data_IF_430726769317
#
_entry.id   IF_430726769317
#
_cell.length_a   1.000
_cell.length_b   1.000
_cell.length_c   1.000
_cell.angle_alpha   90.00
_cell.angle_beta   90.00
_cell.angle_gamma   90.00
#
_symmetry.space_group_name_H-M   'P 1'
#
loop_
_entity.id
_entity.type
_entity.pdbx_description
1 polymer ?
#
# COMPACT_ATOMS: atom_id res chain seq x y z
N UNK A 1 20.81 -18.25 -11.18
CA UNK A 1 19.50 -18.67 -11.02
C UNK A 1 18.82 -17.00 -10.80
N UNK A 2 17.74 -16.94 -11.25
CA UNK A 2 17.45 -15.51 -10.88
C UNK A 2 16.62 -15.46 -9.51
N UNK A 3 16.91 -15.06 -8.22
CA UNK A 3 15.89 -15.22 -7.16
C UNK A 3 14.76 -14.49 -7.10
N UNK A 4 14.22 -14.88 -7.31
CA UNK A 4 12.31 -14.38 -7.52
C UNK A 4 12.11 -13.41 -6.21
N UNK A 5 11.59 -12.33 -5.77
CA UNK A 5 11.79 -11.40 -5.02
C UNK A 5 10.43 -11.43 -3.77
N UNK A 6 10.04 -13.09 -4.19
CA UNK A 6 8.46 -13.13 -3.35
C UNK A 6 8.85 -14.22 -2.70
N UNK A 7 7.97 -14.38 -1.71
CA UNK A 7 7.76 -15.66 -0.95
C UNK A 7 7.23 -16.87 -1.96
N UNK A 8 7.46 -18.16 -1.67
CA UNK A 8 6.43 -19.20 -1.70
C UNK A 8 5.15 -19.04 -1.62
N UNK A 9 4.51 -18.87 -0.46
CA UNK A 9 3.29 -18.83 -0.11
C UNK A 9 2.43 -17.78 -1.64
N UNK A 10 3.34 -16.90 -1.85
CA UNK A 10 2.82 -15.41 -2.89
C UNK A 10 2.49 -16.58 -3.78
N UNK A 11 3.70 -17.06 -4.94
CA UNK A 11 3.87 -18.00 -5.80
C UNK A 11 2.76 -18.86 -5.68
N UNK A 12 2.24 -19.58 -4.58
CA UNK A 12 1.46 -20.65 -4.74
C UNK A 12 -0.17 -20.04 -5.01
N UNK A 13 -0.30 -18.91 -4.36
CA UNK A 13 -1.44 -18.35 -4.49
C UNK A 13 -1.59 -17.80 -5.82
N UNK A 14 -0.57 -17.06 -6.51
CA UNK A 14 -0.59 -16.63 -7.62
C UNK A 14 -0.51 -17.55 -8.73
N UNK A 15 -0.29 -18.94 -8.71
CA UNK A 15 -0.60 -19.78 -9.51
C UNK A 15 -1.76 -20.33 -9.82
N UNK A 16 -2.16 -20.62 -8.79
CA UNK A 16 -4.19 -21.74 -8.53
C UNK A 16 -4.70 -20.05 -9.13
N UNK A 17 -4.14 -18.92 -9.05
CA UNK A 17 -5.34 -17.86 -9.61
C UNK A 17 -5.13 -17.42 -11.28
N UNK A 18 -4.21 -18.73 -11.63
CA UNK A 18 -3.48 -18.04 -13.26
C UNK A 18 -3.83 -19.09 -13.95
N UNK A 19 -5.52 -19.73 -14.46
CA UNK A 19 -5.81 -20.94 -15.03
C UNK A 19 -4.60 -21.42 -16.46
N UNK A 20 -4.03 -20.06 -16.56
CA UNK A 20 -3.50 -20.58 -18.35
C UNK A 20 -1.86 -20.97 -18.36
N UNK A 21 -1.70 -20.28 -17.07
CA UNK A 21 -0.14 -20.67 -16.56
C UNK A 21 0.50 -22.10 -16.25
N UNK A 22 1.40 -22.54 -16.85
CA UNK A 22 1.58 -24.04 -17.27
C UNK A 22 2.69 -24.48 -15.76
N UNK A 23 2.53 -25.27 -14.95
CA UNK A 23 3.43 -25.24 -13.49
C UNK A 23 4.78 -25.52 -13.76
N UNK A 24 5.46 -25.79 -15.03
CA UNK A 24 7.03 -26.02 -15.37
C UNK A 24 7.03 -24.52 -16.19
N UNK A 25 6.00 -23.68 -16.05
CA UNK A 25 6.43 -22.36 -16.67
C UNK A 25 7.43 -20.93 -15.66
N UNK A 26 8.42 -20.61 -16.01
CA UNK A 26 8.55 -19.68 -15.30
C UNK A 26 7.57 -18.52 -14.60
N UNK A 27 7.24 -18.39 -13.50
CA UNK A 27 6.74 -16.57 -13.62
C UNK A 27 7.86 -15.28 -13.19
N UNK A 28 7.67 -14.79 -14.03
CA UNK A 28 8.83 -13.34 -14.19
C UNK A 28 8.38 -12.55 -13.34
N UNK A 29 8.86 -11.67 -12.79
CA UNK A 29 8.41 -10.53 -12.26
C UNK A 29 7.47 -9.43 -13.15
N UNK A 30 7.94 -9.57 -14.59
CA UNK A 30 7.37 -8.93 -15.67
C UNK A 30 6.44 -9.41 -16.52
N UNK A 31 5.94 -10.97 -15.80
CA UNK A 31 4.82 -11.60 -16.71
C UNK A 31 3.49 -10.88 -16.62
N UNK A 32 3.23 -10.48 -17.63
CA UNK A 32 2.07 -9.92 -17.87
C UNK A 32 0.61 -10.80 -17.30
N UNK A 33 -0.12 -10.21 -16.23
CA UNK A 33 -0.74 -11.49 -15.23
C UNK A 33 -2.56 -11.80 -16.42
N UNK A 34 -2.84 -10.44 -16.70
CA UNK A 34 -4.00 -10.79 -17.60
C UNK A 34 -3.90 -11.50 -18.94
N UNK A 35 -2.56 -11.90 -19.17
CA UNK A 35 -2.76 -12.63 -20.28
C UNK A 35 -2.95 -14.02 -19.98
N UNK A 36 -2.52 -14.32 -18.64
CA UNK A 36 -2.96 -15.83 -18.01
C UNK A 36 -4.19 -16.04 -17.63
N UNK A 37 -5.07 -15.51 -18.07
CA UNK A 37 -6.06 -15.73 -17.83
C UNK A 37 -6.67 -15.37 -16.23
N UNK A 38 -6.06 -13.78 -15.55
CA UNK A 38 -7.09 -13.53 -14.55
C UNK A 38 -7.70 -12.09 -14.58
N UNK A 39 -8.76 -12.61 -14.61
CA UNK A 39 -9.94 -12.11 -14.36
C UNK A 39 -10.76 -11.02 -13.37
N UNK A 40 -11.80 -10.22 -13.37
CA UNK A 40 -12.00 -9.06 -12.26
C UNK A 40 -12.57 -10.27 -10.97
N UNK A 41 -13.18 -11.64 -10.88
CA UNK A 41 -13.22 -12.50 -10.30
C UNK A 41 -12.14 -12.83 -9.48
N UNK A 42 -11.04 -13.22 -10.48
CA UNK A 42 -9.94 -13.82 -10.61
C UNK A 42 -9.02 -12.45 -9.38
N UNK A 43 -9.08 -11.11 -9.91
CA UNK A 43 -8.34 -10.08 -9.18
C UNK A 43 -9.20 -10.17 -7.36
N UNK A 44 -10.35 -10.82 -7.31
CA UNK A 44 -11.04 -10.02 -5.86
C UNK A 44 -10.47 -11.50 -5.39
N UNK A 45 -11.19 -12.74 -5.70
CA UNK A 45 -10.58 -13.87 -5.01
C UNK A 45 -8.96 -13.87 -4.90
N UNK A 46 -8.11 -13.63 -5.41
CA UNK A 46 -6.43 -13.25 -5.49
C UNK A 46 -6.03 -12.10 -4.17
N UNK A 47 -6.98 -11.16 -3.97
CA UNK A 47 -6.82 -9.46 -3.07
C UNK A 47 -7.34 -11.21 -1.67
N UNK A 48 -8.33 -11.12 -1.27
CA UNK A 48 -8.86 -12.05 -0.52
C UNK A 48 -7.76 -13.28 0.20
N UNK A 49 -7.58 -13.96 -0.66
CA UNK A 49 -6.31 -14.99 -0.40
C UNK A 49 -5.01 -14.33 0.25
N UNK A 50 -4.81 -13.31 -0.62
CA UNK A 50 -3.65 -12.62 -0.34
C UNK A 50 -3.37 -11.66 1.35
N UNK A 51 -4.79 -10.98 1.21
CA UNK A 51 -5.24 -10.42 2.86
C UNK A 51 -4.78 -11.51 3.91
N UNK A 52 -5.30 -12.84 3.80
CA UNK A 52 -5.45 -14.16 4.70
C UNK A 52 -3.99 -14.47 4.82
N UNK A 53 -3.25 -15.11 3.77
CA UNK A 53 -2.19 -15.41 4.23
C UNK A 53 -1.01 -14.81 4.62
N UNK A 54 -1.54 -13.49 4.07
CA UNK A 54 -0.08 -12.32 4.49
C UNK A 54 -0.35 -11.69 5.87
N UNK A 55 -1.67 -12.04 6.22
CA UNK A 55 -2.70 -11.00 7.30
C UNK A 55 -3.06 -9.67 7.08
N UNK A 56 -2.08 -8.92 5.67
CA UNK A 56 -2.53 -7.58 5.80
C UNK A 56 -4.01 -7.87 5.22
N UNK A 57 -4.38 -6.34 5.24
CA UNK A 57 -5.80 -5.62 4.98
C UNK A 57 -5.70 -4.72 3.51
N UNK A 58 -6.56 -5.22 2.35
CA UNK A 58 -6.24 -4.00 1.08
C UNK A 58 -7.46 -3.36 1.32
N UNK A 59 -7.46 -1.81 1.76
CA UNK A 59 -8.87 -1.29 1.72
C UNK A 59 -9.47 -0.86 0.32
N UNK A 60 -10.26 -0.88 0.21
CA UNK A 60 -11.05 -1.26 -1.21
C UNK A 60 -10.99 0.59 -2.31
N UNK A 61 -10.14 0.37 -3.29
CA UNK A 61 -9.42 0.97 -3.78
C UNK A 61 -7.96 1.41 -4.07
N UNK A 62 -7.53 0.65 -2.98
CA UNK A 62 -6.00 0.60 -3.00
C UNK A 62 -5.58 -0.36 -3.68
N UNK A 63 -6.12 -1.21 -4.55
CA UNK A 63 -5.82 -2.21 -5.38
C UNK A 63 -6.37 -1.87 -6.61
N UNK A 64 -5.81 -0.91 -7.53
CA UNK A 64 -6.18 -0.21 -8.81
C UNK A 64 -6.26 -2.10 -9.59
N UNK A 65 -6.66 -1.68 -11.45
CA UNK A 65 -6.20 -3.03 -12.25
C UNK A 65 -4.67 -2.59 -12.28
N UNK A 66 -3.53 -1.75 -12.56
CA UNK A 66 -2.14 -1.77 -12.65
C UNK A 66 -1.47 -2.18 -11.60
N UNK A 67 -2.24 -2.73 -10.45
CA UNK A 67 -1.16 -3.63 -9.45
C UNK A 67 -1.43 -5.17 -9.58
N UNK A 68 -2.02 -5.60 -10.46
CA UNK A 68 -2.48 -6.99 -11.07
C UNK A 68 -1.78 -7.01 -12.68
N UNK A 69 -0.74 -6.15 -12.84
CA UNK A 69 -0.83 -5.64 -14.35
C UNK A 69 1.33 -7.20 -14.82
N UNK A 70 1.49 -7.12 -13.51
CA UNK A 70 2.58 -8.14 -13.28
C UNK A 70 2.94 -8.71 -11.72
N UNK A 71 3.29 -9.58 -11.55
CA UNK A 71 3.73 -10.49 -10.27
C UNK A 71 4.81 -9.27 -9.01
N UNK A 72 5.32 -8.58 -10.23
CA UNK A 72 6.47 -7.51 -9.43
C UNK A 72 5.90 -6.39 -9.04
N UNK A 73 5.12 -5.97 -9.45
CA UNK A 73 4.20 -4.52 -8.81
C UNK A 73 3.27 -5.37 -7.87
N UNK A 74 2.74 -6.24 -7.95
CA UNK A 74 1.26 -7.19 -7.29
C UNK A 74 2.27 -7.41 -5.71
N UNK A 75 3.11 -8.17 -5.90
CA UNK A 75 4.15 -8.26 -4.41
C UNK A 75 4.37 -6.84 -3.92
N UNK A 76 4.85 -6.05 -4.20
CA UNK A 76 5.40 -4.65 -4.20
C UNK A 76 4.63 -4.09 -3.00
N UNK A 77 2.97 -4.28 -3.32
CA UNK A 77 1.46 -4.12 -2.89
C UNK A 77 1.14 -4.33 -1.20
N UNK A 78 1.79 -5.95 -1.60
CA UNK A 78 1.49 -6.55 -0.47
C UNK A 78 2.87 -6.22 0.71
N UNK A 79 3.99 -5.89 0.10
CA UNK A 79 4.94 -5.48 1.26
C UNK A 79 4.76 -4.04 1.82
N UNK A 80 3.98 -3.44 1.08
CA UNK A 80 3.61 -2.01 1.41
C UNK A 80 2.40 -2.22 2.75
N UNK A 81 1.70 -3.20 2.35
CA UNK A 81 0.62 -3.50 3.17
C UNK A 81 1.13 -4.01 4.59
N UNK A 82 1.83 -5.03 4.37
CA UNK A 82 2.61 -5.89 5.57
C UNK A 82 3.32 -4.82 6.36
N UNK A 83 4.11 -4.00 6.04
CA UNK A 83 4.89 -2.61 6.21
C UNK A 83 3.82 -1.69 7.22
N UNK A 84 2.54 -1.53 6.61
CA UNK A 84 1.61 -0.92 7.52
C UNK A 84 0.83 -1.03 8.78
N UNK A 85 0.79 -2.58 8.28
CA UNK A 85 -0.20 -3.85 9.37
C UNK A 85 1.38 -3.02 10.61
N UNK A 86 2.49 -3.66 10.23
CA UNK A 86 3.33 -3.93 11.27
C UNK A 86 3.99 -2.64 12.28
N UNK A 87 3.06 -1.40 11.59
CA UNK A 87 2.98 -0.09 12.47
C UNK A 87 2.04 -0.36 13.22
N UNK A 88 0.63 -0.89 12.62
CA UNK A 88 -0.31 -1.00 13.53
C UNK A 88 -0.62 -1.73 14.33
N UNK A 89 -0.54 -1.37 15.61
CA UNK A 89 0.03 -1.66 17.07
C UNK A 89 -0.73 -3.17 17.73
N UNK A 90 0.03 -4.11 18.44
CA UNK A 90 -0.47 -4.66 19.17
C UNK A 90 -2.12 -4.77 19.53
N UNK A 91 -2.63 -4.31 20.26
CA UNK A 91 -3.77 -4.24 20.99
C UNK A 91 -4.91 -3.58 20.57
N UNK A 92 -6.54 -3.87 20.98
CA UNK A 92 -7.39 -3.62 20.36
C UNK A 92 -7.95 -2.32 20.72
N UNK A 93 -8.06 -1.44 19.74
CA UNK A 93 -9.27 -0.05 20.07
C UNK A 93 -8.95 0.96 18.31
N UNK A 94 -10.03 0.56 17.57
CA UNK A 94 -10.86 1.39 17.12
C UNK A 94 -10.05 2.61 16.66
N UNK A 95 -9.35 3.02 15.97
CA UNK A 95 -9.11 4.62 15.17
C UNK A 95 -8.30 4.43 13.99
N UNK A 96 -9.56 4.97 12.81
CA UNK A 96 -9.51 4.89 11.28
C UNK A 96 -8.12 5.75 10.72
N UNK A 97 -8.03 5.98 9.63
CA UNK A 97 -6.43 6.18 8.68
C UNK A 97 -5.76 7.27 9.27
N UNK A 98 -5.01 7.43 9.68
CA UNK A 98 -4.10 8.78 10.20
C UNK A 98 -3.15 9.23 8.35
N UNK A 99 -4.28 9.83 8.10
CA UNK A 99 -3.10 10.51 7.11
C UNK A 99 -2.01 11.53 7.33
N UNK A 100 -0.63 10.79 6.99
CA UNK A 100 0.55 11.00 7.32
C UNK A 100 0.42 12.92 6.76
N UNK A 101 0.46 13.50 7.70
CA UNK A 101 0.98 15.25 7.57
C UNK A 101 2.50 14.92 7.71
N UNK A 102 3.06 15.39 5.98
CA UNK A 102 4.30 15.54 6.46
C UNK A 102 4.76 16.57 6.89
N UNK A 103 5.21 17.01 8.21
CA UNK A 103 5.78 17.76 8.51
C UNK A 103 6.79 18.26 8.10
N UNK A 104 6.94 19.45 7.75
CA UNK A 104 7.84 20.57 7.18
C UNK A 104 8.16 21.20 8.79
N UNK A 105 9.46 21.23 9.19
CA UNK A 105 9.82 21.86 10.14
C UNK A 105 9.89 23.47 9.89
N UNK A 106 9.30 24.23 10.36
CA UNK A 106 9.92 25.58 10.89
C UNK A 106 9.25 26.04 11.52
N UNK A 107 9.77 26.51 13.01
CA UNK A 107 10.11 27.84 13.63
C UNK A 107 9.01 28.05 14.56
N UNK A 108 9.43 27.44 15.95
CA UNK A 108 8.76 28.51 17.39
C UNK A 108 10.00 28.71 17.98
N UNK A 109 9.75 30.89 17.75
CA UNK A 109 10.44 31.25 18.17
C UNK A 109 10.06 32.10 19.43
N UNK A 110 10.59 32.11 20.45
CA UNK A 110 9.93 32.61 21.93
C UNK A 110 9.36 33.83 22.43
N UNK A 111 8.86 33.73 23.39
CA UNK A 111 8.38 35.19 24.39
C UNK A 111 9.18 36.48 24.16
N UNK A 112 8.43 37.46 23.84
CA UNK A 112 8.39 38.25 24.85
C UNK A 112 8.84 39.84 24.28
N UNK A 113 8.09 40.66 24.18
CA UNK A 113 8.38 42.25 24.66
C UNK A 113 7.16 43.27 24.56
N UNK A 114 6.94 43.59 25.35
CA UNK A 114 5.87 44.57 26.05
C UNK A 114 6.46 45.96 25.21
N UNK A 115 5.65 46.95 24.94
CA UNK A 115 5.41 48.41 24.28
C UNK A 115 5.40 48.52 22.89
N UNK A 116 5.03 49.83 22.99
CA UNK A 116 3.96 50.80 23.69
C UNK A 116 2.99 51.72 22.43
N UNK A 117 2.45 51.94 23.09
CA UNK A 117 1.12 53.08 21.85
C UNK A 117 2.10 53.91 21.33
N UNK A 118 1.21 54.05 19.97
CA UNK A 118 0.91 55.37 18.91
C UNK A 118 0.17 54.79 17.86
N UNK A 119 -0.96 55.75 18.06
CA UNK A 119 -2.04 55.75 16.36
C UNK A 119 -1.95 56.09 15.30
N UNK A 120 -2.90 55.61 14.70
CA UNK A 120 -2.87 56.54 13.25
C UNK A 120 -4.31 55.88 12.60
N UNK A 121 -5.05 57.09 12.35
CA UNK A 121 -6.30 57.55 11.78
C UNK A 121 -6.74 56.72 10.46
N UNK A 122 -7.53 55.96 10.19
CA UNK A 122 -8.27 55.61 8.93
C UNK A 122 -9.28 56.84 8.68
N UNK A 123 -9.26 57.31 8.17
CA UNK A 123 -10.20 58.53 7.22
C UNK A 123 -10.23 57.81 6.11
N UNK A 124 -11.57 58.40 5.41
CA UNK A 124 -12.51 57.40 4.95
C UNK A 124 -12.32 57.26 2.99
#
# INVERSE_FOLDING_TARGET
MTKVPWDKAFDEILRSSLPLLKQDEALLPSTPLSEYGLDSMGMMQLIARLETSHRVTFPPGTMPSSAFANPGVLWGMVQAAQQATEWGEPDGGHRGPAHRRRTGLAGWSEHGSRGTVAGASWQY
#
